data_IF_212040282642
#
_entry.id   IF_212040282642
#
_cell.length_a   1.000
_cell.length_b   1.000
_cell.length_c   1.000
_cell.angle_alpha   90.00
_cell.angle_beta   90.00
_cell.angle_gamma   90.00
#
_symmetry.space_group_name_H-M   'P 1'
#
loop_
_entity.id
_entity.type
_entity.pdbx_description
1 polymer ?
#
# COMPACT_ATOMS: atom_id res chain seq x y z
N UNK A 1 14.48 5.15 -19.59
CA UNK A 1 15.22 5.40 -18.40
C UNK A 1 15.86 3.74 -18.03
N UNK A 2 17.06 3.96 -17.52
CA UNK A 2 17.71 2.65 -17.40
C UNK A 2 17.51 2.33 -16.19
N UNK A 3 16.55 1.22 -15.80
CA UNK A 3 16.44 0.34 -14.28
C UNK A 3 17.64 0.26 -13.51
N UNK A 4 18.39 -0.25 -14.22
CA UNK A 4 19.93 -0.77 -14.08
C UNK A 4 20.39 0.67 -13.07
N UNK A 5 20.77 1.42 -13.89
CA UNK A 5 21.01 2.42 -13.27
C UNK A 5 20.75 2.95 -12.33
N UNK A 6 19.37 3.17 -11.87
CA UNK A 6 18.14 3.88 -11.16
C UNK A 6 18.58 3.14 -9.97
N UNK A 7 18.60 1.42 -9.78
CA UNK A 7 18.85 0.57 -9.16
C UNK A 7 20.28 1.03 -8.25
N UNK A 8 21.37 1.24 -8.82
CA UNK A 8 22.62 1.27 -8.46
C UNK A 8 23.34 2.57 -8.12
N UNK A 9 22.28 3.25 -8.03
CA UNK A 9 22.08 4.81 -7.53
C UNK A 9 22.90 5.23 -6.42
N UNK A 10 23.75 5.84 -6.18
CA UNK A 10 24.54 6.26 -5.20
C UNK A 10 23.83 6.82 -4.02
N UNK A 11 23.14 7.09 -2.91
CA UNK A 11 22.95 7.52 -2.35
C UNK A 11 23.52 8.34 -1.34
N UNK A 12 25.02 8.18 -1.36
CA UNK A 12 26.03 8.91 -0.25
C UNK A 12 25.72 10.36 -0.77
N UNK A 13 25.60 10.89 -1.18
CA UNK A 13 25.49 12.11 -1.51
C UNK A 13 24.23 12.91 -0.52
N UNK A 14 23.11 11.86 -0.66
CA UNK A 14 21.87 12.24 0.45
C UNK A 14 22.26 12.17 1.55
N UNK A 15 23.08 11.24 2.26
CA UNK A 15 23.26 10.46 3.35
C UNK A 15 22.60 11.92 4.62
N UNK A 16 23.40 12.90 4.69
CA UNK A 16 23.20 14.11 4.93
C UNK A 16 22.00 14.66 5.33
N UNK A 17 20.99 14.65 4.12
CA UNK A 17 19.68 14.45 4.03
C UNK A 17 18.46 13.73 4.54
N UNK A 18 19.28 12.70 4.88
CA UNK A 18 18.84 10.95 5.20
C UNK A 18 18.62 11.36 6.78
N UNK A 19 19.97 11.75 7.44
CA UNK A 19 20.47 11.75 9.04
C UNK A 19 19.49 12.66 9.64
N UNK A 20 19.04 13.88 8.24
CA UNK A 20 18.09 14.69 9.22
C UNK A 20 16.49 14.89 9.03
N UNK A 21 16.03 13.63 8.33
CA UNK A 21 14.79 13.22 7.55
C UNK A 21 13.84 13.92 9.01
N UNK A 22 13.45 13.70 10.11
CA UNK A 22 13.18 14.06 11.20
C UNK A 22 13.44 15.67 11.53
N UNK A 23 14.10 16.24 10.69
CA UNK A 23 13.88 17.46 10.56
C UNK A 23 12.99 18.60 9.37
N UNK A 24 12.50 17.80 8.27
CA UNK A 24 11.88 18.61 6.99
C UNK A 24 10.76 17.25 7.05
N UNK A 25 10.95 16.31 8.14
CA UNK A 25 9.30 15.18 7.87
C UNK A 25 8.94 15.67 8.67
N UNK A 26 8.75 16.81 9.71
CA UNK A 26 7.80 17.02 10.78
C UNK A 26 6.58 16.60 10.65
N UNK A 27 5.63 15.24 10.96
CA UNK A 27 4.63 14.78 11.23
C UNK A 27 3.75 16.00 11.69
N UNK A 28 3.21 15.98 10.75
CA UNK A 28 1.20 16.80 11.23
C UNK A 28 0.32 15.87 12.08
N UNK A 29 -0.63 16.04 12.18
CA UNK A 29 -1.77 15.31 12.82
C UNK A 29 -2.19 14.56 11.70
N UNK A 30 -2.50 14.58 10.79
CA UNK A 30 -3.33 13.98 9.73
C UNK A 30 -2.27 13.01 9.21
N UNK A 31 -0.41 13.04 9.44
CA UNK A 31 0.22 11.96 8.92
C UNK A 31 0.20 11.02 10.05
N UNK A 32 0.30 11.65 11.15
CA UNK A 32 0.33 10.48 12.52
C UNK A 32 -1.02 9.59 12.28
N UNK A 33 -2.11 10.44 12.17
CA UNK A 33 -3.29 9.67 12.02
C UNK A 33 -3.52 9.00 10.90
N UNK A 34 -3.58 9.08 9.66
CA UNK A 34 -3.21 8.19 8.54
C UNK A 34 -2.40 7.07 8.91
N UNK A 35 -0.89 7.24 9.46
CA UNK A 35 0.37 6.34 9.73
C UNK A 35 -0.43 5.73 10.96
N UNK A 36 -0.88 5.71 12.19
CA UNK A 36 -1.98 5.17 12.48
C UNK A 36 -2.93 4.06 12.50
N UNK A 37 -4.13 4.74 11.52
CA UNK A 37 -4.64 4.02 10.88
C UNK A 37 -4.39 3.11 10.24
N UNK A 38 -3.08 2.93 9.50
CA UNK A 38 -2.50 2.28 8.54
C UNK A 38 -1.34 0.98 9.42
N UNK A 39 -1.52 1.00 10.81
CA UNK A 39 -0.49 0.44 11.85
C UNK A 39 -1.30 -0.66 11.87
N UNK A 40 -0.12 -2.09 11.81
CA UNK A 40 1.53 -2.07 11.66
C UNK A 40 1.75 -1.96 9.90
N UNK A 41 0.67 -1.76 9.13
CA UNK A 41 1.33 -1.85 7.57
C UNK A 41 2.55 -0.41 7.27
N UNK A 42 1.70 0.69 7.82
CA UNK A 42 2.57 1.80 7.54
C UNK A 42 4.27 1.48 8.36
N UNK A 43 4.72 0.87 9.04
CA UNK A 43 5.79 0.58 10.40
C UNK A 43 6.91 0.92 9.11
N UNK A 44 8.40 1.44 9.55
CA UNK A 44 9.84 1.04 8.26
C UNK A 44 9.60 -0.17 7.73
N UNK A 45 10.35 -0.75 6.73
CA UNK A 45 10.51 -2.04 6.58
C UNK A 45 11.80 -1.62 5.72
N UNK A 46 12.85 -2.50 5.68
CA UNK A 46 13.83 -2.51 4.90
C UNK A 46 14.23 -2.17 3.68
N UNK A 47 14.26 -0.86 3.06
CA UNK A 47 14.23 -0.67 1.71
C UNK A 47 16.10 -0.21 1.09
N UNK A 48 16.47 -1.70 0.48
CA UNK A 48 17.83 -1.27 -0.06
C UNK A 48 18.05 -0.09 -1.25
N UNK A 49 16.98 0.63 -1.89
CA UNK A 49 16.85 1.40 -3.27
C UNK A 49 16.77 2.54 -2.46
N UNK A 50 16.72 3.19 -1.18
CA UNK A 50 16.34 4.54 -0.85
C UNK A 50 15.09 4.55 0.38
N UNK A 51 14.78 6.15 -0.18
CA UNK A 51 13.97 6.55 1.36
C UNK A 51 12.22 5.62 0.76
N UNK A 52 11.99 4.66 1.74
CA UNK A 52 10.31 4.81 1.60
C UNK A 52 9.70 5.60 2.12
N UNK A 53 8.35 6.17 1.54
CA UNK A 53 7.41 7.14 2.45
C UNK A 53 6.35 7.44 1.99
N UNK A 54 5.21 7.79 2.38
CA UNK A 54 4.45 8.38 1.86
C UNK A 54 4.55 9.54 1.14
N UNK A 55 3.42 9.72 -0.05
CA UNK A 55 3.10 10.86 -0.54
C UNK A 55 3.07 12.07 -0.12
N UNK A 56 1.93 11.68 1.06
CA UNK A 56 1.49 12.91 1.65
C UNK A 56 2.37 13.45 3.00
N UNK A 57 3.45 12.83 2.90
CA UNK A 57 4.64 13.52 4.11
C UNK A 57 5.30 14.70 3.28
N UNK A 58 5.15 14.76 2.10
CA UNK A 58 5.53 15.62 0.86
C UNK A 58 4.91 17.20 1.14
N UNK A 59 5.04 17.88 1.61
CA UNK A 59 4.12 19.18 1.88
C UNK A 59 4.51 20.54 0.93
N UNK A 60 5.90 19.82 0.50
CA UNK A 60 6.36 21.03 -0.57
C UNK A 60 6.76 20.28 -2.07
N UNK A 61 6.71 20.56 -2.84
CA UNK A 61 6.87 20.17 -4.32
C UNK A 61 8.29 20.11 -4.57
N UNK A 62 8.82 21.23 -3.89
CA UNK A 62 10.55 21.16 -4.11
C UNK A 62 10.76 20.16 -3.23
N UNK A 63 10.46 19.09 -2.08
CA UNK A 63 11.04 18.02 -1.51
C UNK A 63 11.26 16.90 -2.36
N UNK A 64 10.64 16.68 -2.86
CA UNK A 64 10.71 15.78 -3.74
C UNK A 64 12.46 15.31 -4.43
N UNK A 65 12.41 16.58 -4.91
CA UNK A 65 13.88 16.39 -5.56
C UNK A 65 15.16 16.63 -4.09
N UNK A 66 14.90 15.75 -3.24
CA UNK A 66 15.61 16.14 -2.52
C UNK A 66 16.31 14.80 -2.69
N UNK A 67 15.75 13.60 -3.36
CA UNK A 67 16.27 12.08 -3.68
C UNK A 67 16.18 12.32 -4.47
N UNK A 68 17.11 11.26 -5.70
CA UNK A 68 16.77 11.14 -7.03
C UNK A 68 15.65 10.31 -7.19
N UNK A 69 15.48 9.25 -6.61
CA UNK A 69 14.15 8.29 -6.69
C UNK A 69 13.34 8.28 -4.95
N UNK A 70 11.99 7.93 -5.02
CA UNK A 70 11.17 8.06 -3.54
C UNK A 70 10.88 6.50 -4.27
N UNK A 71 10.67 5.61 -3.11
CA UNK A 71 9.81 4.88 -3.21
C UNK A 71 8.20 4.82 -2.37
N UNK A 72 7.51 4.39 -3.20
CA UNK A 72 5.90 5.46 -2.34
C UNK A 72 5.23 4.33 -2.15
N UNK A 73 4.98 3.92 -0.91
CA UNK A 73 4.20 2.82 -0.01
C UNK A 73 3.03 3.01 -0.02
N UNK A 74 2.23 4.33 -0.59
CA UNK A 74 0.76 5.31 -0.76
C UNK A 74 0.16 3.88 -1.34
N UNK A 75 -1.62 3.06 -0.54
CA UNK A 75 -2.06 3.12 -1.45
C UNK A 75 -2.92 4.05 -3.11
N UNK A 76 -3.80 2.99 -3.68
CA UNK A 76 -4.37 3.82 -5.03
C UNK A 76 -4.52 4.96 -4.84
N UNK A 77 -5.66 5.22 -3.60
CA UNK A 77 -6.49 6.70 -3.17
C UNK A 77 -5.33 7.91 -3.12
N UNK A 78 -4.10 7.63 -2.34
CA UNK A 78 -2.92 8.63 -2.22
C UNK A 78 -2.40 9.02 -3.46
N UNK A 79 -2.22 7.71 -4.27
CA UNK A 79 -1.72 7.67 -5.82
C UNK A 79 -2.33 8.70 -6.42
N UNK A 80 -3.71 8.28 -6.79
CA UNK A 80 -4.25 9.29 -7.86
C UNK A 80 -4.71 10.39 -7.38
N UNK A 81 -4.63 10.51 -6.05
CA UNK A 81 -4.85 12.16 -5.90
C UNK A 81 -3.94 13.04 -5.87
N UNK A 82 -2.76 12.70 -5.65
CA UNK A 82 -1.35 13.14 -5.58
C UNK A 82 -1.21 13.73 -7.22
N UNK A 83 -1.62 12.51 -8.24
CA UNK A 83 -1.65 13.36 -9.77
C UNK A 83 -2.62 14.12 -9.88
N UNK A 84 -3.77 14.05 -9.25
CA UNK A 84 -4.89 14.89 -9.58
C UNK A 84 -4.55 16.48 -8.93
N UNK A 85 -3.83 16.58 -8.12
CA UNK A 85 -3.22 17.71 -7.70
C UNK A 85 -1.97 17.98 -8.70
N UNK A 86 -0.96 17.43 -8.44
CA UNK A 86 -0.22 17.67 -9.73
C UNK A 86 -0.24 16.79 -10.90
N UNK A 87 -0.71 17.37 -11.90
CA UNK A 87 -1.50 16.52 -12.77
C UNK A 87 0.46 16.58 -14.09
N UNK A 88 1.12 17.53 -13.61
CA UNK A 88 2.47 17.46 -14.37
C UNK A 88 3.68 17.33 -13.35
N UNK A 89 4.90 16.96 -13.79
CA UNK A 89 5.80 16.72 -12.99
C UNK A 89 6.45 18.31 -12.80
N UNK A 90 5.99 19.71 -13.21
CA UNK A 90 6.97 20.99 -13.38
C UNK A 90 7.55 20.76 -12.18
N UNK A 91 9.29 20.91 -12.14
CA UNK A 91 10.00 21.25 -11.78
C UNK A 91 10.87 20.00 -10.93
N UNK A 92 9.66 18.59 -11.00
CA UNK A 92 10.28 17.25 -10.00
C UNK A 92 11.26 16.75 -11.44
N UNK A 93 12.41 16.57 -10.71
CA UNK A 93 13.36 15.65 -11.29
C UNK A 93 13.50 14.41 -10.57
N UNK A 94 12.64 14.25 -9.65
CA UNK A 94 12.67 12.52 -9.04
C UNK A 94 12.09 11.47 -9.43
N UNK A 95 12.50 10.31 -9.58
CA UNK A 95 12.09 9.03 -9.77
C UNK A 95 10.83 8.88 -9.26
N UNK A 96 9.99 8.70 -9.22
CA UNK A 96 8.69 7.88 -7.94
C UNK A 96 8.65 6.36 -8.54
N UNK A 97 9.13 5.38 -7.90
CA UNK A 97 8.74 4.42 -7.58
C UNK A 97 7.83 3.60 -7.03
N UNK A 98 6.67 3.43 -7.92
CA UNK A 98 5.54 3.41 -7.72
C UNK A 98 4.93 1.62 -7.92
N UNK A 99 3.90 0.98 -6.81
CA UNK A 99 3.11 -0.08 -7.20
C UNK A 99 2.61 -0.52 -8.53
N UNK A 100 3.25 -1.36 -9.29
CA UNK A 100 2.54 -1.85 -10.51
C UNK A 100 1.21 -1.63 -10.45
N UNK A 101 0.54 -2.39 -9.83
CA UNK A 101 -0.97 -1.60 -9.49
C UNK A 101 -0.98 -0.11 -10.12
N UNK A 102 -0.59 0.86 -9.68
CA UNK A 102 -0.93 2.34 -9.66
C UNK A 102 -0.71 2.02 -11.27
N UNK A 103 -0.09 1.84 -12.31
CA UNK A 103 0.23 1.76 -13.63
C UNK A 103 -0.39 2.10 -14.57
N UNK A 104 -2.14 1.85 -14.58
CA UNK A 104 -2.97 2.31 -15.18
C UNK A 104 -3.51 3.51 -14.76
N UNK A 105 -2.86 4.18 -13.34
CA UNK A 105 -3.54 5.27 -13.20
C UNK A 105 -2.09 6.78 -13.11
N UNK A 106 -1.10 6.34 -13.78
CA UNK A 106 -0.52 7.61 -13.93
C UNK A 106 -0.55 8.23 -15.21
N UNK A 107 -0.54 9.75 -15.33
CA UNK A 107 -1.04 10.23 -15.55
C UNK A 107 0.06 10.66 -17.66
N UNK A 108 0.06 10.69 -18.35
CA UNK A 108 1.03 11.08 -19.94
C UNK A 108 2.10 11.45 -19.31
N UNK A 109 1.87 12.66 -18.95
CA UNK A 109 3.23 13.88 -18.25
C UNK A 109 3.82 12.98 -17.45
N UNK A 110 3.51 12.52 -16.51
CA UNK A 110 4.53 11.32 -15.25
C UNK A 110 5.37 10.25 -15.66
N UNK A 111 4.76 9.62 -16.95
CA UNK A 111 5.14 8.49 -16.98
C UNK A 111 6.96 8.36 -17.22
N UNK A 112 7.53 9.51 -17.84
CA UNK A 112 8.96 9.46 -17.80
C UNK A 112 9.99 9.67 -16.19
N UNK A 113 8.99 9.98 -15.54
CA UNK A 113 9.79 10.45 -14.17
C UNK A 113 8.38 9.06 -12.99
N UNK A 114 8.27 8.00 -13.52
CA UNK A 114 7.60 6.93 -12.90
C UNK A 114 8.46 5.45 -13.31
N UNK A 115 8.50 4.49 -12.26
CA UNK A 115 9.17 3.16 -12.45
C UNK A 115 7.92 2.70 -11.25
N UNK A 116 7.66 1.62 -11.93
CA UNK A 116 7.16 0.53 -11.34
C UNK A 116 7.91 -0.69 -10.84
N UNK A 117 7.45 -1.19 -9.00
CA UNK A 117 7.65 -2.46 -8.99
C UNK A 117 6.59 -3.28 -8.64
N UNK A 118 6.84 -5.01 -8.27
CA UNK A 118 6.51 -5.62 -7.50
C UNK A 118 7.06 -6.36 -6.71
N UNK A 119 6.47 -6.78 -5.55
CA UNK A 119 7.34 -7.68 -4.53
C UNK A 119 7.31 -8.80 -5.55
N UNK A 120 7.90 -9.88 -5.40
CA UNK A 120 8.32 -10.91 -6.31
C UNK A 120 9.17 -12.27 -5.09
N UNK A 121 8.73 -13.11 -5.19
CA UNK A 121 9.17 -14.77 -4.35
C UNK A 121 10.41 -15.27 -4.77
N UNK A 122 11.24 -15.89 -4.14
CA UNK A 122 12.07 -16.61 -4.87
C UNK A 122 11.74 -18.54 -4.70
N UNK A 123 11.95 -18.90 -6.27
CA UNK A 123 11.42 -20.34 -5.85
C UNK A 123 11.73 -21.12 -4.45
N UNK A 124 11.07 -21.62 -4.09
CA UNK A 124 11.68 -22.45 -2.89
C UNK A 124 11.85 -24.18 -3.73
N UNK A 125 13.12 -24.32 -3.24
CA UNK A 125 13.86 -25.57 -3.72
C UNK A 125 12.74 -27.20 -3.45
N UNK A 126 12.26 -26.85 -2.04
CA UNK A 126 11.38 -28.35 -2.11
C UNK A 126 9.62 -27.62 -1.66
N UNK A 127 9.00 -28.46 -2.08
CA UNK A 127 7.62 -28.66 -1.76
C UNK A 127 7.15 -28.30 -0.30
N UNK A 128 7.23 -27.09 0.42
CA UNK A 128 6.94 -27.11 1.80
C UNK A 128 5.31 -27.25 2.33
N UNK A 129 5.00 -28.48 2.97
CA UNK A 129 3.98 -28.83 3.26
C UNK A 129 3.42 -27.35 4.53
N UNK A 130 2.30 -26.55 4.03
CA UNK A 130 1.52 -25.67 4.79
C UNK A 130 0.51 -26.15 5.90
N UNK A 131 0.68 -25.75 7.17
CA UNK A 131 -0.19 -26.02 8.22
C UNK A 131 -1.30 -24.96 8.79
N UNK A 132 -0.76 -24.07 8.13
CA UNK A 132 -1.27 -22.32 9.02
C UNK A 132 -1.42 -21.56 7.90
N UNK A 133 -2.57 -20.77 7.88
CA UNK A 133 -2.95 -19.71 7.32
C UNK A 133 -3.25 -18.49 7.62
N UNK A 134 -2.63 -17.81 7.46
CA UNK A 134 -3.04 -16.12 8.26
C UNK A 134 -3.38 -15.00 7.61
N UNK A 135 -4.73 -14.54 8.05
CA UNK A 135 -5.46 -13.94 7.14
C UNK A 135 -5.10 -12.39 8.01
N UNK A 136 -4.79 -11.58 7.18
CA UNK A 136 -4.50 -10.28 7.81
C UNK A 136 -4.63 -8.69 7.09
N UNK A 137 -5.20 -8.04 7.94
CA UNK A 137 -5.56 -6.85 7.18
C UNK A 137 -6.23 -6.08 8.26
N UNK A 138 -6.20 -4.46 7.49
CA UNK A 138 -6.62 -3.24 9.05
C UNK A 138 -8.36 -3.79 8.79
N UNK A 139 -8.88 -3.24 10.08
CA UNK A 139 -10.03 -3.41 9.96
C UNK A 139 -10.83 -2.34 9.48
N UNK A 140 -11.28 -1.94 7.97
CA UNK A 140 -12.02 -0.53 8.11
C UNK A 140 -13.46 -1.44 6.86
N UNK A 141 -14.65 -0.71 6.77
CA UNK A 141 -15.63 -1.08 6.43
C UNK A 141 -15.23 -0.94 4.46
N UNK A 142 -14.22 0.42 4.37
CA UNK A 142 -14.30 1.03 3.16
C UNK A 142 -12.96 0.40 2.89
N UNK A 143 -12.39 -0.81 3.54
CA UNK A 143 -10.79 -1.41 2.61
C UNK A 143 -11.99 -2.80 2.01
N UNK A 144 -12.60 -3.18 2.36
CA UNK A 144 -13.22 -4.53 1.33
C UNK A 144 -14.35 -4.40 0.54
N UNK A 145 -14.04 -4.88 -0.62
CA UNK A 145 -15.60 -5.19 -1.34
C UNK A 145 -15.72 -6.46 -0.78
N UNK A 146 -17.60 -6.52 0.17
CA UNK A 146 -18.44 -7.70 0.39
C UNK A 146 -18.25 -8.49 -0.10
N UNK A 147 -18.27 -8.71 -1.41
CA UNK A 147 -18.60 -10.32 -2.39
C UNK A 147 -17.24 -10.85 -2.54
N UNK A 148 -15.92 -9.85 -2.48
CA UNK A 148 -14.78 -10.56 -2.63
C UNK A 148 -14.26 -11.45 -1.49
N UNK A 149 -14.02 -10.44 -0.48
CA UNK A 149 -13.85 -10.62 1.23
C UNK A 149 -14.37 -12.16 1.05
N UNK A 150 -16.03 -12.17 0.81
CA UNK A 150 -16.70 -13.50 1.17
C UNK A 150 -16.33 -14.39 0.60
N UNK A 151 -15.83 -14.56 -1.14
CA UNK A 151 -14.22 -15.35 -1.87
C UNK A 151 -13.60 -15.68 -1.09
N UNK A 152 -12.79 -14.62 -0.76
CA UNK A 152 -11.50 -14.90 0.15
C UNK A 152 -11.53 -16.04 1.31
N UNK A 153 -12.58 -15.19 2.03
CA UNK A 153 -12.82 -16.23 3.26
C UNK A 153 -13.42 -17.82 3.04
N UNK A 154 -14.16 -18.09 2.48
CA UNK A 154 -14.45 -19.17 1.44
C UNK A 154 -13.35 -19.98 1.17
N UNK A 155 -12.69 -19.39 0.03
CA UNK A 155 -11.44 -19.84 0.02
C UNK A 155 -10.47 -20.75 1.11
N UNK A 156 -10.02 -19.24 2.10
CA UNK A 156 -9.00 -19.46 3.03
C UNK A 156 -9.88 -21.02 3.83
N UNK A 157 -10.99 -21.06 3.80
CA UNK A 157 -11.74 -22.05 4.96
C UNK A 157 -11.78 -23.28 4.37
N UNK A 158 -11.87 -23.58 2.94
CA UNK A 158 -11.52 -24.79 2.01
C UNK A 158 -10.43 -25.66 1.64
N UNK A 159 -8.82 -24.75 2.32
CA UNK A 159 -8.01 -25.07 2.29
C UNK A 159 -7.50 -25.85 3.34
N UNK A 160 -8.25 -26.65 4.41
CA UNK A 160 -7.91 -27.31 5.50
C UNK A 160 -6.86 -26.79 6.49
N UNK A 161 -6.26 -25.79 6.67
CA UNK A 161 -5.27 -25.16 7.29
C UNK A 161 -5.85 -24.92 8.92
N UNK A 162 -4.82 -24.33 9.56
CA UNK A 162 -5.41 -23.89 11.13
C UNK A 162 -5.70 -22.63 10.58
N UNK A 163 -6.86 -21.68 10.58
CA UNK A 163 -6.73 -20.73 10.36
C UNK A 163 -6.62 -19.40 11.87
N UNK A 164 -5.94 -18.51 11.00
CA UNK A 164 -5.10 -17.64 12.34
C UNK A 164 -5.52 -16.48 12.23
N UNK A 165 -6.23 -15.65 13.04
CA UNK A 165 -6.38 -13.80 12.48
C UNK A 165 -5.33 -13.13 12.94
N UNK A 166 -5.02 -11.90 11.95
CA UNK A 166 -4.36 -10.72 12.34
C UNK A 166 -4.96 -9.74 12.25
N UNK A 167 -5.98 -8.81 12.84
CA UNK A 167 -7.20 -8.26 12.44
C UNK A 167 -6.32 -6.78 12.76
N UNK A 168 -5.93 -5.38 12.55
CA UNK A 168 -5.58 -4.15 12.62
C UNK A 168 -6.80 -3.64 12.96
N UNK A 169 -6.91 -3.14 14.19
CA UNK A 169 -8.37 -2.28 14.33
C UNK A 169 -7.55 -0.72 14.49
N UNK A 170 -8.55 -0.07 14.02
CA UNK A 170 -8.18 1.29 14.08
C UNK A 170 -7.92 2.15 15.93
N UNK A 171 -6.99 1.95 16.49
CA UNK A 171 -6.79 2.38 17.26
C UNK A 171 -7.44 4.24 17.29
N UNK A 172 -8.42 4.61 17.86
CA UNK A 172 -8.50 6.38 18.02
C UNK A 172 -7.76 6.99 18.29
N UNK A 173 -7.67 8.58 18.31
CA UNK A 173 -6.45 9.23 18.68
C UNK A 173 -7.32 10.32 19.23
N UNK A 174 -7.31 10.89 20.43
CA UNK A 174 -7.14 12.62 21.14
C UNK A 174 -9.12 11.82 21.45
N UNK A 175 -10.08 12.85 20.81
CA UNK A 175 -11.21 13.35 21.32
C UNK A 175 -11.92 11.94 20.95
N UNK A 176 -12.16 11.23 19.81
CA UNK A 176 -12.38 10.39 19.04
C UNK A 176 -12.41 8.84 20.08
N UNK A 177 -11.59 8.72 20.68
CA UNK A 177 -11.42 7.88 22.02
C UNK A 177 -12.74 7.78 23.18
N UNK A 178 -13.15 9.36 23.10
CA UNK A 178 -14.76 9.42 23.59
C UNK A 178 -16.00 8.99 22.97
N UNK A 179 -16.21 8.60 21.69
CA UNK A 179 -17.44 8.68 21.12
C UNK A 179 -17.43 7.21 20.05
N UNK A 180 -16.53 6.35 20.06
CA UNK A 180 -17.05 5.16 18.89
C UNK A 180 -16.89 3.97 19.88
N UNK A 181 -18.76 3.79 20.02
CA UNK A 181 -19.20 2.49 19.94
C UNK A 181 -19.19 2.43 18.12
N UNK A 182 -17.90 1.99 17.54
CA UNK A 182 -17.75 2.39 16.42
C UNK A 182 -18.41 0.68 15.39
N UNK A 183 -19.41 0.72 14.99
CA UNK A 183 -20.43 -0.47 14.38
C UNK A 183 -19.39 -1.24 13.89
N UNK A 184 -18.51 -0.33 13.03
CA UNK A 184 -18.32 -1.23 11.77
C UNK A 184 -17.06 -2.40 12.27
N UNK A 185 -16.62 -2.22 13.33
CA UNK A 185 -15.94 -3.25 13.59
C UNK A 185 -16.99 -4.82 14.30
N UNK A 186 -17.83 -4.37 14.74
CA UNK A 186 -18.31 -5.20 14.88
C UNK A 186 -19.27 -5.79 13.81
N UNK A 187 -19.35 -4.96 12.53
CA UNK A 187 -19.96 -5.91 11.38
C UNK A 187 -19.32 -6.41 10.66
N UNK A 188 -17.58 -6.06 10.82
CA UNK A 188 -16.95 -7.08 9.98
C UNK A 188 -16.45 -8.68 11.11
N UNK A 189 -16.54 -8.66 11.91
CA UNK A 189 -16.11 -9.41 12.80
C UNK A 189 -17.43 -10.44 13.14
N UNK A 190 -18.31 -9.75 12.58
CA UNK A 190 -19.74 -10.59 12.91
C UNK A 190 -19.64 -11.39 11.51
N UNK A 191 -19.34 -10.31 9.99
CA UNK A 191 -19.36 -11.11 8.90
C UNK A 191 -17.96 -12.22 8.85
N UNK A 192 -16.53 -11.61 9.39
CA UNK A 192 -15.70 -13.14 9.79
C UNK A 192 -16.69 -14.11 10.36
N UNK A 193 -16.96 -14.43 11.41
CA UNK A 193 -17.86 -15.48 12.31
C UNK A 193 -19.10 -15.68 11.59
N UNK A 194 -19.49 -15.31 10.48
CA UNK A 194 -20.75 -15.88 9.80
C UNK A 194 -20.03 -16.59 8.54
N UNK A 195 -19.15 -16.11 8.25
CA UNK A 195 -18.29 -16.89 7.10
C UNK A 195 -17.28 -17.84 7.25
N UNK A 196 -16.57 -17.53 8.29
CA UNK A 196 -15.75 -18.75 9.04
C UNK A 196 -16.33 -19.65 10.12
N UNK A 197 -16.41 -20.72 9.92
CA UNK A 197 -17.21 -21.60 11.24
C UNK A 197 -15.78 -21.71 12.30
N UNK A 198 -16.47 -21.73 13.21
CA UNK A 198 -15.83 -21.46 14.99
C UNK A 198 -14.16 -21.80 14.87
N UNK A 199 -13.34 -21.74 13.91
CA UNK A 199 -11.61 -22.34 14.22
C UNK A 199 -10.99 -21.39 13.46
N UNK A 200 -11.60 -20.29 14.03
CA UNK A 200 -10.23 -18.96 13.44
C UNK A 200 -9.65 -18.34 14.86
N UNK A 201 -8.56 -18.84 15.12
CA UNK A 201 -7.39 -17.86 16.58
C UNK A 201 -7.35 -16.77 16.11
N UNK A 202 -7.46 -16.20 16.83
CA UNK A 202 -6.81 -14.29 17.10
C UNK A 202 -5.97 -14.20 17.45
N UNK A 203 -5.00 -13.78 16.80
CA UNK A 203 -3.54 -13.66 17.20
C UNK A 203 -2.86 -11.81 17.13
N UNK A 204 -2.48 -11.80 18.27
CA UNK A 204 -1.66 -10.19 18.49
C UNK A 204 -0.37 -10.09 17.31
N UNK A 205 -0.16 -9.02 16.88
CA UNK A 205 0.80 -8.84 15.81
C UNK A 205 2.27 -9.33 16.54
N UNK A 206 2.61 -8.84 17.93
CA UNK A 206 3.90 -8.96 18.67
C UNK A 206 4.10 -10.62 18.91
N UNK A 207 3.14 -11.42 18.80
CA UNK A 207 3.34 -12.76 18.70
C UNK A 207 3.92 -13.03 17.45
N UNK A 208 4.02 -12.57 16.86
CA UNK A 208 4.78 -12.90 15.45
C UNK A 208 6.22 -12.85 15.40
N UNK A 209 7.03 -11.67 15.61
CA UNK A 209 8.03 -11.02 15.78
C UNK A 209 9.23 -11.80 15.98
N UNK A 210 9.02 -13.19 16.59
CA UNK A 210 9.71 -14.38 16.84
C UNK A 210 9.29 -15.62 16.62
N UNK A 211 8.46 -16.00 15.82
CA UNK A 211 7.82 -16.94 15.33
C UNK A 211 8.35 -17.25 13.83
N UNK A 212 8.75 -18.50 13.86
CA UNK A 212 9.36 -19.13 12.76
C UNK A 212 7.76 -19.22 11.25
N UNK A 213 7.95 -18.61 10.51
CA UNK A 213 7.03 -18.28 9.54
C UNK A 213 7.60 -19.33 8.03
N UNK A 214 8.31 -20.07 7.90
CA UNK A 214 8.67 -20.50 6.95
C UNK A 214 7.68 -21.75 6.45
N UNK A 215 6.73 -22.25 7.10
CA UNK A 215 5.91 -23.25 6.92
C UNK A 215 4.29 -22.84 6.90
N UNK A 216 4.35 -21.41 7.12
CA UNK A 216 3.27 -20.83 6.92
C UNK A 216 2.52 -19.86 5.62
N UNK A 217 1.15 -20.13 5.37
CA UNK A 217 0.65 -19.37 4.41
C UNK A 217 -0.15 -18.01 5.03
N UNK A 218 -0.16 -17.46 4.41
CA UNK A 218 -0.90 -16.09 4.46
C UNK A 218 -1.58 -14.97 3.49
N UNK A 219 -2.67 -14.45 3.43
CA UNK A 219 -3.65 -13.99 2.82
C UNK A 219 -3.56 -12.77 3.45
N UNK A 220 -3.45 -11.68 2.35
CA UNK A 220 -3.44 -10.03 2.93
C UNK A 220 -4.73 -9.75 2.42
N UNK A 221 -6.04 -9.87 3.28
CA UNK A 221 -7.56 -9.32 2.96
C UNK A 221 -7.78 -7.50 1.70
N UNK A 222 -6.67 -6.63 2.12
CA UNK A 222 -6.52 -5.56 1.17
C UNK A 222 -6.21 -5.73 -0.10
N UNK A 223 -7.20 -6.43 -0.83
CA UNK A 223 -6.79 -6.73 -2.37
C UNK A 223 -6.61 -5.45 -3.30
N UNK A 224 -7.38 -4.34 -2.88
CA UNK A 224 -7.43 -3.18 -3.91
C UNK A 224 -6.11 -2.37 -3.31
N UNK A 225 -5.16 -2.31 -2.75
CA UNK A 225 -4.58 -1.72 -2.10
C UNK A 225 -4.54 -0.13 -1.99
N UNK A 226 -5.60 -0.05 -0.79
CA UNK A 226 -6.47 1.35 -1.23
C UNK A 226 -5.53 2.49 -0.57
N UNK A 227 -5.42 1.66 1.04
CA UNK A 227 -4.83 3.24 1.42
C UNK A 227 -3.49 2.27 1.74
N UNK A 228 -2.71 1.52 1.61
CA UNK A 228 -1.32 1.00 1.11
C UNK A 228 -0.85 -0.20 -0.06
N UNK A 229 0.04 0.29 -0.43
CA UNK A 229 0.53 -1.25 -1.63
C UNK A 229 1.66 -1.67 -0.88
N UNK A 230 2.35 -1.51 0.14
CA UNK A 230 3.86 -1.98 0.26
C UNK A 230 3.80 -2.02 2.23
N UNK A 231 2.98 -3.53 2.30
CA UNK A 231 2.96 -3.63 3.61
C UNK A 231 4.24 -4.16 5.08
N UNK A 232 3.89 -3.74 5.59
CA UNK A 232 5.21 -3.87 6.42
C UNK A 232 5.21 -5.70 6.94
N UNK A 233 3.78 -6.13 7.29
CA UNK A 233 3.16 -6.70 7.73
C UNK A 233 3.41 -8.29 6.57
N UNK A 234 3.02 -7.87 5.51
CA UNK A 234 3.68 -8.54 4.38
C UNK A 234 4.89 -9.16 4.36
N UNK A 235 5.99 -7.53 4.45
CA UNK A 235 7.51 -7.53 4.59
C UNK A 235 8.06 -8.87 5.27
N UNK A 236 7.38 -8.91 6.62
CA UNK A 236 7.58 -9.91 7.90
C UNK A 236 7.27 -11.29 7.14
N UNK A 237 5.99 -11.38 6.59
CA UNK A 237 5.75 -12.85 6.84
C UNK A 237 6.77 -13.13 5.27
N UNK A 238 6.69 -12.91 4.54
CA UNK A 238 7.71 -12.82 2.99
C UNK A 238 9.30 -12.74 3.67
N UNK A 239 10.13 -12.28 4.32
CA UNK A 239 11.18 -12.06 4.98
C UNK A 239 11.31 -13.61 5.83
N UNK A 240 10.28 -14.23 6.40
CA UNK A 240 10.60 -15.08 7.26
C UNK A 240 9.85 -16.63 6.61
N UNK A 241 9.82 -16.38 5.25
CA UNK A 241 9.74 -17.85 4.30
C UNK A 241 8.15 -18.16 4.21
N UNK A 242 7.23 -17.02 4.65
CA UNK A 242 5.40 -17.11 4.37
C UNK A 242 5.58 -17.19 2.79
N UNK A 243 4.59 -17.97 2.71
CA UNK A 243 3.81 -18.05 0.69
C UNK A 243 2.74 -17.15 1.08
N UNK A 244 2.64 -16.44 0.03
CA UNK A 244 1.30 -15.58 -0.19
C UNK A 244 0.20 -17.26 -0.65
N UNK A 245 -1.15 -17.09 0.26
CA UNK A 245 -2.29 -18.18 -0.23
C UNK A 245 -2.68 -17.83 -1.31
N UNK A 246 -2.99 -16.44 -2.20
CA UNK A 246 -3.91 -16.24 -3.66
C UNK A 246 -2.87 -16.12 -4.64
N UNK A 247 -1.19 -16.49 -4.03
CA UNK A 247 -0.22 -16.34 -5.33
C UNK A 247 -0.02 -14.87 -5.72
N UNK A 248 -0.33 -13.90 -4.48
CA UNK A 248 0.29 -12.40 -5.27
C UNK A 248 1.40 -12.30 -5.30
N UNK A 249 2.32 -12.32 -4.36
CA UNK A 249 3.96 -12.56 -4.60
C UNK A 249 4.42 -14.23 -5.54
N UNK A 250 4.06 -14.04 -6.68
CA UNK A 250 4.81 -15.08 -7.60
C UNK A 250 6.32 -15.83 -7.41
N UNK A 251 6.67 -16.95 -7.50
CA UNK A 251 8.11 -17.28 -7.16
C UNK A 251 8.31 -16.75 -8.52
N UNK A 252 9.64 -16.36 -8.82
CA UNK A 252 10.33 -16.27 -10.20
C UNK A 252 11.56 -16.20 -9.99
N UNK A 253 12.48 -16.22 -11.31
CA UNK A 253 13.77 -16.73 -11.31
C UNK A 253 14.08 -14.67 -11.22
N UNK A 254 15.32 -14.73 -10.13
CA UNK A 254 15.73 -13.37 -10.09
C UNK A 254 16.74 -12.99 -10.51
N UNK A 255 16.51 -11.93 -11.29
CA UNK A 255 17.73 -11.41 -12.41
C UNK A 255 18.00 -9.75 -12.13
N UNK A 256 19.68 -10.08 -12.07
CA UNK A 256 20.14 -8.60 -11.34
C UNK A 256 19.73 -7.10 -12.30
N UNK A 257 19.35 -7.58 -13.32
CA UNK A 257 19.02 -6.10 -13.93
C UNK A 257 18.03 -5.33 -13.88
N UNK A 258 17.23 -6.12 -13.32
CA UNK A 258 15.76 -5.51 -13.12
C UNK A 258 15.05 -5.63 -11.74
N UNK A 259 15.82 -6.60 -10.90
CA UNK A 259 15.46 -7.04 -9.53
C UNK A 259 16.52 -6.71 -8.21
N UNK A 260 16.00 -5.78 -7.35
CA UNK A 260 16.52 -5.77 -6.11
C UNK A 260 16.12 -6.79 -4.89
N UNK A 261 17.10 -7.42 -4.15
CA UNK A 261 17.29 -8.59 -3.32
C UNK A 261 16.46 -7.21 -1.87
N UNK A 262 15.37 -8.19 -1.17
CA UNK A 262 14.99 -7.30 0.34
C UNK A 262 15.53 -8.96 1.39
N UNK A 263 15.21 -9.30 0.68
CA UNK A 263 15.35 -10.35 2.36
C UNK A 263 16.01 -11.87 1.41
N UNK A 264 16.44 -12.99 2.19
CA UNK A 264 16.74 -14.15 1.76
C UNK A 264 15.36 -14.84 1.16
N UNK A 265 14.20 -14.38 0.90
CA UNK A 265 13.06 -15.35 0.55
C UNK A 265 12.42 -14.07 -0.55
N UNK A 266 12.22 -12.98 -0.80
CA UNK A 266 11.88 -11.74 -1.46
C UNK A 266 12.65 -10.97 -2.04
N UNK A 267 12.07 -9.71 -3.10
CA UNK A 267 12.92 -8.86 -3.62
C UNK A 267 11.87 -8.17 -4.61
N UNK A 268 12.23 -6.60 -4.91
CA UNK A 268 11.65 -5.89 -6.23
C UNK A 268 11.90 -6.36 -7.19
N UNK A 269 10.74 -6.44 -8.02
CA UNK A 269 11.53 -6.56 -9.37
C UNK A 269 10.43 -5.17 -10.29
N UNK A 270 11.46 -4.83 -11.19
CA UNK A 270 11.27 -3.52 -11.78
C UNK A 270 10.64 -3.31 -12.78
N UNK A 271 9.82 -2.62 -13.67
CA UNK A 271 9.21 -2.66 -14.83
C UNK A 271 9.40 -0.88 -15.16
N UNK A 272 9.11 -0.79 -16.81
CA UNK A 272 8.75 0.05 -17.45
C UNK A 272 6.85 0.18 -17.09
N UNK A 273 6.18 0.93 -17.36
CA UNK A 273 5.11 0.96 -17.64
C UNK A 273 4.53 0.83 -19.01
N UNK A 274 3.65 -0.58 -19.25
CA UNK A 274 3.32 -1.10 -20.37
C UNK A 274 2.47 -0.21 -21.39
N UNK A 275 2.32 -0.58 -22.47
CA UNK A 275 1.57 -0.13 -23.02
C UNK A 275 0.33 -0.11 -22.89
N UNK A 276 -0.47 -1.25 -22.40
CA UNK A 276 -1.77 -1.24 -22.13
C UNK A 276 -2.12 -0.63 -20.84
N UNK A 277 -1.19 -0.18 -19.89
CA UNK A 277 -1.03 0.55 -18.72
C UNK A 277 -1.33 1.88 -19.52
N UNK A 278 -0.41 2.55 -20.50
CA UNK A 278 -0.52 3.65 -21.03
C UNK A 278 -1.95 3.99 -21.41
N UNK A 279 -2.42 3.38 -22.20
CA UNK A 279 -3.98 3.30 -22.63
C UNK A 279 -5.04 3.75 -21.80
N UNK A 280 -5.25 2.53 -20.50
CA UNK A 280 -6.01 2.95 -19.50
C UNK A 280 -5.92 4.39 -18.88
N UNK A 281 -4.34 4.33 -18.26
CA UNK A 281 -4.03 5.84 -17.76
C UNK A 281 -4.70 6.70 -18.73
N UNK A 282 -4.81 6.88 -19.89
CA UNK A 282 -5.37 7.79 -21.12
C UNK A 282 -7.03 8.05 -20.72
N UNK A 283 -7.13 7.07 -20.89
CA UNK A 283 -8.51 6.71 -20.87
C UNK A 283 -9.44 7.50 -19.39
N UNK A 284 -8.77 6.56 -17.97
CA UNK A 284 -9.00 7.44 -16.84
C UNK A 284 -8.69 8.75 -16.76
N UNK A 285 -7.57 9.29 -16.99
CA UNK A 285 -7.73 10.60 -17.04
C UNK A 285 -8.52 11.77 -17.77
N UNK A 286 -9.19 10.75 -18.96
CA UNK A 286 -9.78 11.35 -19.98
C UNK A 286 -11.60 11.53 -19.14
N UNK A 287 -11.67 10.45 -18.80
CA UNK A 287 -12.83 10.66 -17.79
C UNK A 287 -12.72 11.32 -16.30
N UNK A 288 -11.76 11.45 -15.87
CA UNK A 288 -11.58 12.42 -14.32
C UNK A 288 -11.69 13.90 -15.21
N UNK A 289 -10.93 14.39 -16.28
CA UNK A 289 -11.07 15.88 -16.79
C UNK A 289 -12.27 15.91 -17.23
N UNK A 290 -13.45 15.05 -17.61
CA UNK A 290 -14.67 15.42 -18.18
C UNK A 290 -15.70 15.65 -16.85
N UNK A 291 -15.05 15.47 -15.79
CA UNK A 291 -16.05 15.75 -14.91
C UNK A 291 -16.07 17.12 -14.28
N UNK A 292 -17.22 17.53 -14.20
CA UNK A 292 -17.79 19.05 -13.90
C UNK A 292 -17.00 19.79 -13.08
N UNK A 293 -16.45 20.25 -13.09
CA UNK A 293 -14.79 21.48 -12.27
C UNK A 293 -15.61 21.89 -10.75
N UNK A 294 -16.97 21.75 -10.22
CA UNK A 294 -17.26 22.16 -9.38
C UNK A 294 -17.84 20.98 -8.24
N UNK A 295 -17.79 19.61 -8.95
CA UNK A 295 -17.61 18.66 -8.06
C UNK A 295 -16.59 18.06 -7.37
N UNK A 296 -15.42 18.64 -7.67
CA UNK A 296 -14.47 18.88 -7.04
C UNK A 296 -13.82 19.79 -6.49
N UNK A 297 -14.62 21.20 -6.21
CA UNK A 297 -14.06 22.73 -6.09
C UNK A 297 -13.67 22.55 -4.41
N UNK A 298 -13.99 21.92 -3.37
CA UNK A 298 -13.64 21.62 -2.48
C UNK A 298 -11.66 21.19 -1.96
N UNK A 299 -11.92 19.79 -3.10
CA UNK A 299 -10.64 19.88 -2.85
C UNK A 299 -9.44 20.55 -3.03
N UNK A 300 -9.64 21.49 -3.90
CA UNK A 300 -8.78 22.68 -3.98
C UNK A 300 -8.58 23.85 -2.38
N UNK A 301 -9.95 23.68 -1.80
CA UNK A 301 -10.00 24.10 -0.41
C UNK A 301 -9.59 22.85 0.73
N UNK A 302 -9.18 22.04 0.49
CA UNK A 302 -8.74 21.10 1.60
C UNK A 302 -7.46 21.42 2.53
N UNK A 303 -7.64 22.98 3.54
CA UNK A 303 -6.34 23.02 4.09
C UNK A 303 -6.37 22.21 5.43
N UNK A 304 -5.34 21.59 5.34
CA UNK A 304 -5.13 20.84 6.65
C UNK A 304 -5.29 21.48 8.34
N UNK A 305 -6.55 21.89 8.43
CA UNK A 305 -7.07 22.01 9.80
C UNK A 305 -7.29 21.00 10.87
N UNK A 306 -6.86 21.52 11.97
CA UNK A 306 -7.13 20.77 13.60
C UNK A 306 -8.47 19.85 13.56
N UNK A 307 -9.66 20.94 12.88
CA UNK A 307 -10.76 20.55 13.54
C UNK A 307 -11.09 19.76 11.93
N UNK A 308 -10.93 19.21 10.74
CA UNK A 308 -11.37 18.47 10.03
C UNK A 308 -10.50 17.21 10.14
N UNK A 309 -9.98 16.95 11.41
CA UNK A 309 -9.43 15.46 11.61
C UNK A 309 -10.02 14.90 12.81
N UNK A 310 -11.48 14.52 12.61
CA UNK A 310 -12.29 13.39 13.32
C UNK A 310 -12.24 12.20 12.68
N UNK A 311 -12.33 12.85 11.09
CA UNK A 311 -12.54 11.74 9.92
C UNK A 311 -11.13 11.90 8.83
N UNK A 312 -10.28 11.01 8.64
CA UNK A 312 -9.06 10.83 7.92
C UNK A 312 -9.89 11.30 6.61
N UNK A 313 -9.44 12.32 6.27
CA UNK A 313 -10.02 12.73 5.20
C UNK A 313 -8.25 13.45 3.83
N UNK A 314 -7.96 12.42 3.67
CA UNK A 314 -6.88 12.41 2.43
C UNK A 314 -7.25 13.05 1.43
N UNK A 315 -8.56 13.27 0.95
CA UNK A 315 -9.41 14.04 -0.16
C UNK A 315 -10.79 14.14 0.00
N UNK A 316 -11.62 14.39 -0.50
CA UNK A 316 -12.95 14.88 -0.45
C UNK A 316 -13.66 13.45 -0.51
N UNK A 317 -14.94 13.68 0.13
CA UNK A 317 -15.92 12.04 -0.09
C UNK A 317 -15.92 11.29 -1.60
N UNK A 318 -16.03 13.14 -2.50
CA UNK A 318 -16.53 12.88 -4.14
C UNK A 318 -15.23 12.29 -4.27
N UNK A 319 -13.96 12.71 -4.49
CA UNK A 319 -12.79 12.24 -4.52
C UNK A 319 -12.93 10.51 -4.15
N UNK A 320 -12.74 10.42 -3.01
CA UNK A 320 -12.91 9.32 -2.39
C UNK A 320 -13.71 7.93 -3.41
N UNK A 321 -15.15 8.41 -3.20
CA UNK A 321 -15.76 7.49 -4.36
C UNK A 321 -15.72 7.32 -6.05
N UNK A 322 -15.26 8.52 -6.05
CA UNK A 322 -14.76 8.54 -7.55
C UNK A 322 -13.13 7.48 -7.45
N UNK A 323 -12.72 7.96 -6.72
CA UNK A 323 -11.19 6.69 -6.66
C UNK A 323 -12.03 4.82 -6.66
N UNK A 324 -12.47 4.58 -5.97
CA UNK A 324 -13.16 3.54 -5.65
C UNK A 324 -14.08 2.83 -6.72
N UNK A 325 -14.56 4.17 -7.65
CA UNK A 325 -15.39 3.21 -8.79
C UNK A 325 -14.04 2.59 -9.16
N UNK A 326 -13.01 3.94 -9.80
CA UNK A 326 -11.70 3.53 -10.64
C UNK A 326 -11.07 2.30 -10.65
N UNK A 327 -11.07 2.11 -8.96
CA UNK A 327 -10.29 0.99 -9.01
C UNK A 327 -11.08 -0.47 -9.27
N UNK A 328 -12.34 -0.30 -8.58
CA UNK A 328 -13.18 -1.53 -8.55
C UNK A 328 -13.56 -2.28 -10.25
N UNK A 329 -13.11 -0.88 -11.15
CA UNK A 329 -13.49 -1.11 -12.70
C UNK A 329 -12.00 -1.71 -12.92
N UNK A 330 -10.71 -1.84 -12.44
CA UNK A 330 -9.36 -1.99 -12.94
C UNK A 330 -8.92 -3.56 -12.61
N UNK A 331 -9.46 -3.66 -11.66
CA UNK A 331 -9.36 -5.36 -11.15
C UNK A 331 -10.54 -6.09 -11.42
#
# INVERSE_FOLDING_TARGET
>A
MDIKSLINANYRDVSSVLSKKANWMEMDFLDKKTLNYTRPHSEECFNPLGIDSFLFHFKKKDWFNFFPSLFVRDGLLSILHFFYVHPKPDGIKTILILPDTAGSFIPSEWQEQCLLYKIQTHPLKEEVNRSELYLTTTVAAELYNDSNLKQQLDLAQKSQMSLKGLFFRHEPLGEEAVDTNDNRDFEFFNYLKNTIENNLELLDWRSLKSKDLSKVSFLELNENNYWYNDSAVTHHFLSNGASSFDHRYKAETFNEDDCVRISKYHYYKFKTISKEQKKNAESCWKYINEIPSHVFKEEALLDRKAQDYKEIFLCTPEFKSLAKDLINESF
#
